data_IF_635777550978
#
_entry.id   IF_635777550978
#
_cell.length_a   1.000
_cell.length_b   1.000
_cell.length_c   1.000
_cell.angle_alpha   90.00
_cell.angle_beta   90.00
_cell.angle_gamma   90.00
#
_symmetry.space_group_name_H-M   'P 1'
#
loop_
_entity.id
_entity.type
_entity.pdbx_description
1 polymer ?
#
# COMPACT_ATOMS: atom_id res chain seq x y z
N UNK A 1 -1.36 -13.05 -1.70
CA UNK A 1 0.15 -12.83 -2.18
C UNK A 1 0.99 -13.41 -0.68
N UNK A 2 0.30 -14.96 -0.49
CA UNK A 2 0.49 -15.94 0.34
C UNK A 2 0.47 -15.43 2.33
N UNK A 3 1.85 -15.68 2.87
CA UNK A 3 1.54 -15.43 4.15
C UNK A 3 3.10 -14.57 5.14
N UNK A 4 3.87 -13.91 3.68
CA UNK A 4 5.46 -13.84 3.86
C UNK A 4 6.04 -12.68 3.00
N UNK A 5 7.13 -12.19 2.93
CA UNK A 5 7.14 -11.27 1.59
C UNK A 5 7.77 -12.41 0.36
N UNK A 6 8.48 -13.75 0.88
CA UNK A 6 8.96 -14.53 0.54
C UNK A 6 8.14 -15.32 -0.58
N UNK A 7 7.10 -16.11 0.31
CA UNK A 7 5.97 -16.86 -0.08
C UNK A 7 4.97 -15.76 -1.38
N UNK A 8 5.39 -14.70 -0.79
CA UNK A 8 4.55 -13.65 -1.94
C UNK A 8 5.33 -13.33 -3.44
N UNK A 9 6.90 -13.71 -3.29
CA UNK A 9 7.56 -13.13 -4.51
C UNK A 9 7.48 -14.90 -5.46
N UNK A 10 7.05 -15.75 -4.38
CA UNK A 10 6.81 -17.14 -4.91
C UNK A 10 5.74 -17.56 -5.65
N UNK A 11 4.68 -16.73 -5.25
CA UNK A 11 3.37 -16.56 -5.85
C UNK A 11 3.07 -15.84 -7.44
N UNK A 12 4.44 -14.94 -7.17
CA UNK A 12 4.04 -14.36 -8.73
C UNK A 12 3.84 -13.20 -8.05
N UNK A 13 3.62 -12.55 -7.07
CA UNK A 13 3.40 -11.06 -6.17
C UNK A 13 4.63 -10.52 -6.26
N UNK A 14 4.32 -9.05 -6.44
CA UNK A 14 5.41 -7.45 -6.83
C UNK A 14 5.02 -6.98 -5.34
N UNK A 15 6.11 -6.18 -5.04
CA UNK A 15 5.94 -5.52 -4.00
C UNK A 15 5.32 -3.72 -4.94
N UNK A 16 4.48 -3.04 -4.40
CA UNK A 16 4.14 -2.31 -4.64
C UNK A 16 4.61 -1.09 -4.06
N UNK A 17 5.54 -0.32 -4.19
CA UNK A 17 6.08 0.15 -2.82
C UNK A 17 4.89 1.83 -2.79
N UNK A 18 4.41 2.10 -4.06
CA UNK A 18 3.12 3.04 -3.21
C UNK A 18 2.37 2.95 -3.21
N UNK A 19 1.64 1.94 -2.93
CA UNK A 19 0.61 1.46 -2.61
C UNK A 19 1.36 0.62 -0.85
N UNK A 20 2.31 0.18 -0.67
CA UNK A 20 2.89 -0.43 0.37
C UNK A 20 2.06 -1.37 0.41
N UNK A 21 2.40 -2.45 -0.25
CA UNK A 21 1.40 -3.76 -0.38
C UNK A 21 2.23 -4.51 -1.20
N UNK A 22 1.83 -6.24 -1.16
CA UNK A 22 2.12 -7.34 -2.14
C UNK A 22 1.20 -7.66 -2.79
N UNK A 23 1.23 -7.04 -3.61
CA UNK A 23 -0.02 -7.49 -4.84
C UNK A 23 0.37 -8.48 -6.14
N UNK A 24 -0.49 -9.49 -6.62
CA UNK A 24 -0.65 -10.18 -8.01
C UNK A 24 0.19 -9.40 -9.07
N UNK A 25 1.13 -9.63 -9.87
CA UNK A 25 1.70 -9.12 -10.93
C UNK A 25 0.82 -8.75 -11.85
N UNK A 26 -0.84 -9.22 -12.14
CA UNK A 26 -1.77 -8.51 -13.18
C UNK A 26 -1.96 -7.43 -12.42
N UNK A 27 -2.35 -6.72 -11.30
CA UNK A 27 -2.70 -6.27 -10.86
C UNK A 27 -1.85 -4.90 -9.93
N UNK A 28 -0.55 -5.04 -10.85
CA UNK A 28 0.74 -3.93 -10.35
C UNK A 28 0.66 -3.39 -11.79
N UNK A 29 0.95 -1.98 -11.17
CA UNK A 29 1.06 -1.24 -12.69
C UNK A 29 2.79 -0.43 -12.39
N UNK A 30 3.61 -0.99 -12.68
CA UNK A 30 4.90 -0.66 -12.61
C UNK A 30 5.52 0.93 -13.08
N UNK A 31 4.68 0.80 -14.30
CA UNK A 31 5.09 2.42 -14.88
C UNK A 31 4.20 3.17 -13.90
N UNK A 32 3.42 3.44 -13.85
CA UNK A 32 2.76 4.17 -12.49
C UNK A 32 3.24 4.31 -11.22
N UNK A 33 3.73 3.07 -10.70
CA UNK A 33 4.53 2.82 -9.60
C UNK A 33 5.66 3.71 -9.77
N UNK A 34 6.77 3.78 -10.48
CA UNK A 34 7.86 4.22 -10.73
C UNK A 34 7.30 5.71 -10.88
N UNK A 35 6.92 5.81 -11.98
CA UNK A 35 6.11 7.67 -11.86
C UNK A 35 6.27 8.16 -10.82
N UNK A 36 5.66 7.42 -9.52
CA UNK A 36 5.15 8.19 -8.30
C UNK A 36 6.33 8.16 -7.87
N UNK A 37 6.83 7.31 -7.49
CA UNK A 37 8.31 7.10 -6.55
C UNK A 37 9.63 8.14 -7.45
N UNK A 38 9.30 8.58 -8.09
CA UNK A 38 10.61 9.26 -9.06
C UNK A 38 9.88 10.70 -8.48
N UNK A 39 8.78 11.04 -8.25
CA UNK A 39 8.72 12.61 -7.91
C UNK A 39 8.65 13.18 -7.11
N UNK A 40 9.59 12.81 -5.60
CA UNK A 40 9.95 12.83 -4.75
C UNK A 40 11.41 12.27 -4.18
N UNK A 41 12.46 12.71 -3.15
CA UNK A 41 13.12 11.53 -1.89
C UNK A 41 12.25 11.37 -0.76
N UNK A 42 11.31 10.41 -1.22
CA UNK A 42 10.43 9.81 -0.04
C UNK A 42 11.48 9.05 1.10
N UNK A 43 11.35 10.17 2.61
CA UNK A 43 11.73 9.35 3.62
C UNK A 43 10.40 8.98 4.36
N UNK A 44 11.20 7.56 5.04
CA UNK A 44 10.34 6.74 5.78
C UNK A 44 11.21 6.08 6.71
N UNK A 45 10.48 5.98 8.19
CA UNK A 45 10.89 6.46 9.70
C UNK A 45 10.55 4.73 9.86
N UNK A 46 11.60 4.25 11.20
CA UNK A 46 11.25 3.16 12.16
C UNK A 46 10.62 3.61 13.34
N UNK A 47 10.40 4.75 13.66
CA UNK A 47 9.80 5.22 15.18
C UNK A 47 8.63 6.41 14.51
N UNK A 48 7.71 6.42 15.47
CA UNK A 48 6.33 6.88 15.55
C UNK A 48 6.75 8.54 15.68
N UNK A 49 7.47 8.65 17.24
CA UNK A 49 7.87 10.00 17.62
C UNK A 49 8.96 10.35 16.45
N UNK A 50 9.32 9.97 14.97
CA UNK A 50 9.91 10.79 14.04
C UNK A 50 9.88 11.99 13.99
N UNK A 51 10.84 13.08 13.54
CA UNK A 51 11.05 14.35 13.53
C UNK A 51 12.03 15.08 12.56
N UNK A 52 12.25 16.34 12.15
CA UNK A 52 12.75 16.67 10.78
C UNK A 52 14.61 16.27 11.04
N UNK A 53 14.64 15.94 12.18
CA UNK A 53 16.34 15.23 12.58
C UNK A 53 16.09 13.98 13.02
N UNK A 54 15.01 13.47 12.52
CA UNK A 54 15.14 11.92 13.02
C UNK A 54 16.02 10.94 11.48
N UNK A 55 16.65 9.70 11.85
CA UNK A 55 17.18 9.16 10.91
C UNK A 55 16.52 8.11 10.19
N UNK A 56 15.89 8.83 8.73
CA UNK A 56 15.17 8.24 7.60
C UNK A 56 16.07 6.48 7.81
N UNK A 57 15.02 5.19 7.18
CA UNK A 57 15.28 4.50 6.29
C UNK A 57 15.46 4.74 5.22
N UNK A 58 17.24 3.23 5.35
CA UNK A 58 17.40 3.13 3.61
C UNK A 58 16.15 3.33 2.32
N UNK A 59 16.29 3.55 1.55
CA UNK A 59 15.39 3.48 0.60
C UNK A 59 15.06 1.68 0.29
N UNK A 60 15.99 1.82 0.39
CA UNK A 60 16.44 -0.14 0.00
C UNK A 60 15.77 -0.95 1.08
N UNK A 61 15.59 -0.55 1.70
CA UNK A 61 14.78 -1.59 3.09
C UNK A 61 13.46 -1.46 2.66
N UNK A 62 13.26 -0.26 2.65
CA UNK A 62 11.78 -0.24 2.19
C UNK A 62 11.43 -0.68 0.86
N UNK A 63 11.85 -0.65 0.15
CA UNK A 63 11.51 -1.14 -1.62
C UNK A 63 11.38 -2.92 -1.65
N UNK A 64 12.34 -3.57 -0.87
CA UNK A 64 12.42 -4.88 -0.15
C UNK A 64 11.21 -5.32 0.13
N UNK A 65 10.15 -4.65 0.86
CA UNK A 65 9.24 -4.84 1.25
C UNK A 65 9.10 -5.77 2.51
N UNK A 66 10.34 -5.94 3.07
CA UNK A 66 10.46 -7.45 4.01
C UNK A 66 10.37 -6.89 5.83
N UNK A 67 9.31 -5.67 5.92
CA UNK A 67 9.17 -5.05 6.97
C UNK A 67 7.80 -5.19 7.64
N UNK A 68 7.28 -5.25 9.18
CA UNK A 68 5.72 -5.34 9.64
C UNK A 68 5.26 -4.14 9.29
N UNK A 69 5.79 -3.07 9.96
CA UNK A 69 5.59 -1.52 10.19
C UNK A 69 6.32 -0.38 10.07
N UNK A 70 6.39 0.72 9.30
CA UNK A 70 7.16 1.97 8.87
C UNK A 70 6.06 3.16 8.99
N UNK A 71 6.70 4.12 9.35
CA UNK A 71 6.06 5.50 9.54
C UNK A 71 6.05 6.34 8.58
N UNK A 72 5.35 7.11 7.62
CA UNK A 72 5.28 7.78 6.48
C UNK A 72 4.84 9.64 7.01
N UNK A 73 5.38 9.87 5.93
CA UNK A 73 5.49 11.83 5.77
C UNK A 73 3.91 12.14 5.65
N UNK A 74 3.06 12.66 5.59
CA UNK A 74 2.09 13.39 5.53
C UNK A 74 1.61 13.49 3.84
N UNK A 75 3.26 13.65 3.20
CA UNK A 75 3.27 13.77 2.03
C UNK A 75 3.08 12.43 1.41
N UNK A 76 3.64 11.98 2.07
CA UNK A 76 3.98 10.20 1.47
C UNK A 76 2.32 10.11 1.35
N UNK A 77 1.71 10.06 2.22
CA UNK A 77 0.63 9.82 2.38
C UNK A 77 -0.83 10.21 1.34
N UNK A 78 -0.78 11.57 1.36
CA UNK A 78 -1.50 12.17 0.00
C UNK A 78 -1.12 11.71 -1.03
N UNK A 79 0.71 11.69 -1.29
CA UNK A 79 0.46 10.89 -2.74
C UNK A 79 -0.08 9.16 -2.97
N UNK A 80 -0.23 8.53 -1.72
CA UNK A 80 -0.49 7.66 -1.95
C UNK A 80 -1.87 7.06 -2.08
N UNK A 81 -2.65 8.30 -1.79
CA UNK A 81 -4.24 8.52 -2.33
C UNK A 81 -4.41 9.05 -3.36
N UNK A 82 -3.37 9.87 -3.97
CA UNK A 82 -3.91 10.17 -5.51
C UNK A 82 -3.10 9.01 -6.43
N UNK A 83 -2.30 8.62 -6.00
CA UNK A 83 -1.87 7.32 -6.81
C UNK A 83 -2.64 6.04 -6.80
N UNK A 84 -3.46 5.85 -5.82
CA UNK A 84 -5.05 4.86 -5.80
C UNK A 84 -5.82 5.22 -6.70
N UNK A 85 -6.36 6.64 -6.32
CA UNK A 85 -7.29 7.08 -7.48
C UNK A 85 -6.86 6.82 -8.79
N UNK A 86 -5.91 7.32 -9.29
CA UNK A 86 -4.98 7.26 -10.90
C UNK A 86 -4.85 5.98 -10.88
N UNK A 87 -4.52 4.93 -10.56
CA UNK A 87 -5.10 3.62 -10.72
C UNK A 87 -6.45 2.97 -10.69
N UNK A 88 -6.98 3.16 -9.80
CA UNK A 88 -8.51 3.06 -10.13
C UNK A 88 -8.88 3.17 -11.28
N UNK A 89 -8.34 4.72 -11.50
CA UNK A 89 -9.65 5.39 -12.95
C UNK A 89 -9.07 4.57 -14.06
N UNK A 90 -7.28 4.46 -14.13
CA UNK A 90 -7.29 3.79 -15.40
C UNK A 90 -7.31 2.29 -14.91
N UNK A 91 -7.43 1.63 -14.23
CA UNK A 91 -8.31 0.25 -14.45
C UNK A 91 -9.60 0.18 -15.00
N UNK A 92 -10.47 1.22 -14.57
CA UNK A 92 -11.86 1.37 -15.05
C UNK A 92 -12.06 1.78 -16.64
N UNK A 93 -10.98 2.77 -17.02
CA UNK A 93 -10.96 3.14 -18.48
C UNK A 93 -10.43 2.28 -19.34
N UNK A 94 -9.83 1.35 -18.83
CA UNK A 94 -9.13 -0.33 -19.30
C UNK A 94 -9.68 -1.10 -19.41
N UNK A 95 -11.06 -1.17 -18.40
CA UNK A 95 -11.64 -2.58 -18.46
C UNK A 95 -10.76 -3.70 -17.51
N UNK A 96 -9.60 -3.21 -16.82
CA UNK A 96 -8.36 -3.94 -16.01
C UNK A 96 -9.86 -4.36 -14.76
N UNK A 97 -8.60 -5.32 -14.03
CA UNK A 97 -8.93 -5.58 -12.73
C UNK A 97 -7.99 -4.72 -11.32
N UNK A 98 -8.91 -3.92 -10.39
CA UNK A 98 -8.42 -4.05 -9.40
C UNK A 98 -7.66 -4.82 -8.51
N UNK A 99 -6.90 -4.68 -7.33
CA UNK A 99 -6.38 -5.61 -6.51
C UNK A 99 -7.26 -4.92 -5.27
N UNK A 100 -7.39 -5.77 -4.10
CA UNK A 100 -8.54 -5.94 -3.05
C UNK A 100 -8.21 -4.87 -2.03
N UNK A 101 -7.01 -4.72 -2.27
CA UNK A 101 -7.02 -2.86 -1.51
C UNK A 101 -7.55 -1.85 -1.85
N UNK A 102 -7.13 -1.40 -2.98
CA UNK A 102 -7.98 0.05 -4.07
C UNK A 102 -9.21 0.08 -4.12
N UNK A 103 -9.64 -1.83 -3.96
CA UNK A 103 -11.06 -1.95 -4.59
C UNK A 103 -12.09 -1.90 -2.81
N UNK A 104 -11.66 -1.98 -1.81
CA UNK A 104 -11.95 -1.63 -0.71
C UNK A 104 -12.61 -0.09 -0.57
N UNK A 105 -13.51 -0.15 -0.25
CA UNK A 105 -14.29 1.23 -0.33
C UNK A 105 -14.03 2.00 1.26
N UNK A 106 -13.41 1.25 2.12
CA UNK A 106 -12.79 1.70 3.51
C UNK A 106 -11.48 2.74 3.13
N UNK A 107 -10.50 2.33 2.77
CA UNK A 107 -9.32 2.68 1.87
C UNK A 107 -9.95 3.81 1.30
N UNK A 108 -10.40 3.74 0.15
CA UNK A 108 -11.15 5.07 -0.46
C UNK A 108 -11.55 5.76 1.22
N UNK A 109 -12.25 5.57 1.52
CA UNK A 109 -13.11 6.52 2.66
C UNK A 109 -11.99 7.62 3.55
N UNK A 110 -10.92 6.82 3.93
CA UNK A 110 -9.68 6.82 4.20
C UNK A 110 -9.04 7.80 3.59
N UNK A 111 -8.20 7.24 2.70
CA UNK A 111 -8.03 8.55 1.42
C UNK A 111 -8.84 10.04 1.66
N UNK A 112 -10.15 9.80 1.26
CA UNK A 112 -10.91 10.93 1.37
C UNK A 112 -11.42 11.77 2.60
N UNK A 113 -11.08 11.27 3.56
CA UNK A 113 -10.87 12.09 4.95
C UNK A 113 -9.56 12.51 5.39
N UNK A 114 -8.67 12.25 4.21
CA UNK A 114 -6.97 12.91 4.69
C UNK A 114 -6.97 14.09 3.47
N UNK A 115 -7.65 14.23 2.77
CA UNK A 115 -7.68 15.17 1.69
C UNK A 115 -8.83 16.58 3.14
N UNK A 116 -10.30 16.08 3.12
CA UNK A 116 -11.00 16.90 3.69
C UNK A 116 -11.34 17.26 5.14
N UNK A 117 -9.92 16.80 5.93
CA UNK A 117 -10.17 16.59 7.00
C UNK A 117 -8.21 16.97 7.44
N UNK A 118 -8.47 17.84 8.77
CA UNK A 118 -6.88 18.01 9.57
C UNK A 118 -6.26 16.75 9.85
N UNK A 119 -4.93 16.71 8.73
CA UNK A 119 -3.85 15.03 9.17
C UNK A 119 -4.17 14.42 9.97
N UNK A 120 -4.64 12.92 10.27
CA UNK A 120 -4.51 11.97 11.16
C UNK A 120 -3.22 12.06 11.57
N UNK A 121 -3.28 12.04 13.19
CA UNK A 121 -1.95 11.59 14.21
C UNK A 121 -1.74 10.23 13.58
N UNK A 122 -2.00 9.04 13.66
CA UNK A 122 -1.47 8.20 13.06
C UNK A 122 -1.16 7.89 11.32
N UNK A 123 0.36 8.12 11.10
CA UNK A 123 0.77 7.81 10.37
C UNK A 123 1.71 6.15 9.74
N UNK A 124 1.28 5.92 10.42
CA UNK A 124 1.73 4.50 10.01
C UNK A 124 1.03 3.69 9.07
N UNK A 125 2.08 2.67 8.58
CA UNK A 125 1.67 1.69 7.69
C UNK A 125 2.12 0.30 7.88
N UNK A 126 1.03 -0.59 7.73
CA UNK A 126 1.37 -2.13 7.47
C UNK A 126 1.57 -2.68 6.35
N UNK A 127 2.49 -3.50 6.76
CA UNK A 127 2.33 -4.48 5.33
C UNK A 127 1.27 -5.15 5.13
N UNK A 128 0.62 -5.31 3.81
CA UNK A 128 -0.08 -5.43 3.41
C UNK A 128 0.18 -5.96 2.53
N UNK A 129 -0.81 -7.80 2.03
CA UNK A 129 -1.10 -8.34 1.08
C UNK A 129 -2.32 -8.39 0.31
N UNK A 130 -2.55 -8.14 -0.61
CA UNK A 130 -3.84 -8.04 -1.15
C UNK A 130 -3.94 -9.42 -2.43
N UNK A 131 -4.87 -9.54 -2.41
CA UNK A 131 -5.78 -10.83 -4.18
C UNK A 131 -6.32 -9.71 -5.18
N UNK A 132 -5.84 -10.43 -6.46
CA UNK A 132 -6.35 -9.49 -7.23
C UNK A 132 -7.17 -10.93 -8.33
N UNK A 133 -7.86 -10.45 -8.99
CA UNK A 133 -9.25 -9.32 -8.94
C UNK A 133 -9.65 -8.91 -7.16
N UNK A 134 -10.03 -8.03 -6.82
CA UNK A 134 -11.06 -7.93 -5.87
C UNK A 134 -11.86 -8.71 -5.48
N UNK A 135 -12.32 -9.23 -4.81
CA UNK A 135 -13.26 -10.51 -4.55
C UNK A 135 -14.45 -9.62 -4.53
N UNK A 136 -15.75 -10.20 -5.11
CA UNK A 136 -16.83 -9.95 -5.18
C UNK A 136 -17.99 -9.91 -4.02
N UNK A 137 -17.37 -10.68 -2.92
CA UNK A 137 -18.21 -11.06 -1.43
C UNK A 137 -17.16 -10.84 -0.41
N UNK A 138 -17.56 -10.04 0.22
CA UNK A 138 -17.21 -9.43 1.32
C UNK A 138 -15.89 -10.30 2.27
N UNK A 139 -14.77 -11.26 2.05
CA UNK A 139 -14.26 -12.20 3.04
C UNK A 139 -13.18 -11.41 3.88
N UNK A 140 -13.62 -9.98 4.10
CA UNK A 140 -13.18 -9.48 4.72
C UNK A 140 -12.25 -8.32 4.63
N UNK A 141 -12.52 -7.61 4.01
CA UNK A 141 -12.37 -6.00 3.33
C UNK A 141 -11.66 -6.51 1.35
N UNK A 142 -12.94 -6.86 1.07
CA UNK A 142 -12.30 -6.94 -0.24
C UNK A 142 -11.07 -7.60 -1.27
N UNK A 143 -10.57 -8.49 0.03
CA UNK A 143 -9.45 -9.54 -0.50
C UNK A 143 -8.49 -8.83 -0.06
N UNK A 144 -8.21 -8.08 0.87
CA UNK A 144 -6.52 -7.73 1.83
C UNK A 144 -6.62 -7.59 3.02
N UNK A 145 -5.51 -8.41 2.95
CA UNK A 145 -5.38 -8.44 4.81
C UNK A 145 -3.67 -8.25 5.16
N UNK A 146 -3.46 -8.30 6.40
CA UNK A 146 -2.07 -8.36 7.18
C UNK A 146 -1.94 -9.96 7.31
N UNK A 147 -0.55 -9.99 7.40
CA UNK A 147 -0.07 -11.04 8.43
C UNK A 147 0.15 -10.76 9.73
N UNK A 148 -0.44 -11.43 11.02
CA UNK A 148 0.33 -11.56 11.84
C UNK A 148 0.28 -12.97 12.74
N UNK A 149 1.64 -13.75 13.10
CA UNK A 149 1.90 -14.48 13.97
C UNK A 149 0.92 -15.47 12.56
N UNK A 150 1.75 -15.90 11.49
CA UNK A 150 1.57 -16.39 10.49
C UNK A 150 0.11 -16.72 10.13
N UNK A 151 -1.16 -16.01 10.47
CA UNK A 151 -2.26 -15.53 10.08
C UNK A 151 -2.61 -14.56 9.48
N UNK A 152 -3.83 -15.04 8.14
CA UNK A 152 -4.05 -13.52 8.07
C UNK A 152 -5.60 -12.94 8.44
N UNK A 153 -5.19 -11.69 9.01
CA UNK A 153 -6.05 -10.59 9.54
C UNK A 153 -6.90 -9.49 8.58
N UNK A 154 -7.91 -10.10 8.09
CA UNK A 154 -8.56 -8.92 7.75
C UNK A 154 -9.10 -8.32 8.51
N UNK A 155 -8.75 -6.33 8.65
CA UNK A 155 -9.10 -5.26 8.79
C UNK A 155 -9.78 -4.20 8.67
#
# INVERSE_FOLDING_TARGET
CGLSPAEARELGCVFDAVLMAWVPWRCHDAKLNSEFLARKDWQFYGDPDWNSTSRALPLSYVLAGEWDKIYITIDFNLFHCTYTWRKAWQAAMKGDVLDGYIGDSHHTNHCEMLLMSDPLKERSVYMKYADCPRVRYDNGRFGWYRVINRRKIHR
#
